data_IF_710226267997
#
_entry.id   IF_710226267997
#
_cell.length_a   1.000
_cell.length_b   1.000
_cell.length_c   1.000
_cell.angle_alpha   90.00
_cell.angle_beta   90.00
_cell.angle_gamma   90.00
#
_symmetry.space_group_name_H-M   'P 1'
#
loop_
_entity.id
_entity.type
_entity.pdbx_description
1 polymer ?
#
# COMPACT_ATOMS: atom_id res chain seq x y z
N UNK A 1 -0.94 -4.37 -16.52
CA UNK A 1 -2.57 -3.98 -17.76
C UNK A 1 -3.12 -4.38 -16.11
N UNK A 2 -4.16 -3.28 -16.12
CA UNK A 2 -5.54 -3.46 -15.21
C UNK A 2 -6.34 -4.64 -15.91
N UNK A 3 -6.58 -4.76 -16.81
CA UNK A 3 -7.31 -6.01 -17.49
C UNK A 3 -6.50 -7.25 -17.44
N UNK A 4 -5.45 -8.13 -17.29
CA UNK A 4 -4.69 -8.84 -17.38
C UNK A 4 -5.53 -10.25 -15.91
N UNK A 5 -6.28 -9.70 -15.01
CA UNK A 5 -7.00 -10.14 -14.47
C UNK A 5 -7.75 -11.48 -15.04
N UNK A 6 -8.98 -10.80 -16.12
CA UNK A 6 -9.59 -11.49 -16.98
C UNK A 6 -9.31 -12.20 -17.90
N UNK A 7 -7.98 -12.34 -17.91
CA UNK A 7 -7.22 -13.74 -18.32
C UNK A 7 -6.45 -14.90 -17.85
N UNK A 8 -6.78 -14.47 -16.43
CA UNK A 8 -5.96 -15.11 -15.38
C UNK A 8 -4.19 -14.42 -14.80
N UNK A 9 -3.91 -13.67 -15.28
CA UNK A 9 -2.82 -13.15 -15.07
C UNK A 9 -2.95 -11.49 -14.02
N UNK A 10 -1.84 -11.53 -13.48
CA UNK A 10 -1.90 -10.61 -12.44
C UNK A 10 -1.47 -8.94 -13.41
N UNK A 11 -2.06 -8.35 -12.52
CA UNK A 11 -1.93 -7.16 -13.19
C UNK A 11 -0.96 -6.18 -13.23
N UNK A 12 -0.12 -6.24 -12.01
CA UNK A 12 1.75 -5.99 -12.24
C UNK A 12 2.39 -7.04 -12.69
N UNK A 13 2.85 -7.50 -13.90
CA UNK A 13 4.46 -7.79 -14.17
C UNK A 13 5.26 -7.29 -14.28
N UNK A 14 6.98 -8.06 -14.24
CA UNK A 14 7.63 -7.34 -14.19
C UNK A 14 9.18 -8.52 -14.26
N UNK A 15 10.16 -8.03 -14.81
CA UNK A 15 11.44 -9.13 -14.72
C UNK A 15 12.29 -7.82 -14.16
N UNK A 16 13.65 -7.92 -13.02
CA UNK A 16 14.41 -7.52 -13.26
C UNK A 16 16.37 -7.81 -13.86
N UNK A 17 16.70 -7.63 -14.14
CA UNK A 17 17.88 -7.69 -14.49
C UNK A 17 18.93 -7.47 -14.04
N UNK A 18 20.16 -7.58 -13.57
CA UNK A 18 21.34 -7.15 -12.56
C UNK A 18 22.31 -7.54 -13.49
N UNK A 19 23.00 -6.30 -14.35
CA UNK A 19 24.35 -6.03 -15.02
C UNK A 19 25.62 -5.57 -13.94
N UNK A 20 26.30 -6.05 -14.08
CA UNK A 20 27.64 -5.42 -13.85
C UNK A 20 28.36 -3.64 -14.28
N UNK A 21 28.32 -3.42 -13.49
CA UNK A 21 28.66 -2.01 -13.38
C UNK A 21 30.05 -1.62 -13.99
N UNK A 22 30.68 -2.75 -13.96
CA UNK A 22 31.98 -3.08 -14.43
C UNK A 22 32.17 -3.09 -15.74
N UNK A 23 31.35 -4.45 -16.63
CA UNK A 23 31.98 -5.21 -17.32
C UNK A 23 30.63 -5.23 -18.37
N UNK A 24 29.15 -4.58 -17.42
CA UNK A 24 28.01 -4.47 -18.41
C UNK A 24 27.33 -5.77 -19.00
N UNK A 25 27.91 -7.08 -18.55
CA UNK A 25 27.72 -8.51 -18.54
C UNK A 25 26.59 -8.35 -17.60
N UNK A 26 25.48 -9.19 -17.87
CA UNK A 26 24.47 -9.64 -17.29
C UNK A 26 24.77 -10.40 -15.87
N UNK A 27 24.92 -10.58 -14.91
CA UNK A 27 24.99 -11.24 -13.51
C UNK A 27 23.84 -12.14 -12.82
N UNK A 28 22.75 -11.17 -13.37
CA UNK A 28 21.58 -12.09 -12.76
C UNK A 28 20.51 -11.47 -13.33
N UNK A 29 19.49 -12.44 -14.17
CA UNK A 29 18.01 -12.26 -14.25
C UNK A 29 17.10 -12.81 -13.33
N UNK A 30 15.83 -11.93 -12.89
CA UNK A 30 14.66 -12.53 -11.62
C UNK A 30 13.64 -12.23 -12.61
N UNK A 31 12.70 -13.17 -12.88
CA UNK A 31 11.06 -13.39 -13.22
C UNK A 31 10.89 -12.75 -12.33
N UNK A 32 10.41 -12.39 -11.62
CA UNK A 32 10.25 -12.15 -10.07
C UNK A 32 8.41 -11.41 -10.08
N UNK A 33 8.36 -11.35 -11.63
CA UNK A 33 6.76 -11.09 -11.79
C UNK A 33 6.39 -10.21 -10.96
N UNK A 34 7.20 -8.86 -10.73
CA UNK A 34 7.24 -7.65 -10.41
C UNK A 34 6.90 -7.25 -9.25
N UNK A 35 7.70 -8.95 -8.01
CA UNK A 35 7.38 -8.71 -6.39
C UNK A 35 8.67 -7.69 -5.89
N UNK A 36 9.82 -7.67 -6.36
CA UNK A 36 10.36 -6.54 -6.50
C UNK A 36 10.27 -4.88 -6.62
N UNK A 37 9.52 -4.31 -7.17
CA UNK A 37 8.57 -3.68 -7.79
C UNK A 37 7.64 -3.51 -6.45
N UNK A 38 7.04 -3.84 -6.23
CA UNK A 38 5.90 -4.15 -4.70
C UNK A 38 6.70 -4.12 -3.54
N UNK A 39 7.59 -4.72 -2.97
CA UNK A 39 8.27 -4.53 -2.10
C UNK A 39 8.88 -3.38 -2.17
N UNK A 40 9.85 -2.48 -3.06
CA UNK A 40 10.64 -1.27 -3.19
C UNK A 40 9.59 -0.19 -3.01
N UNK A 41 8.25 -0.48 -3.59
CA UNK A 41 7.30 0.59 -3.38
C UNK A 41 6.80 0.97 -2.11
N UNK A 42 6.54 -0.11 -1.55
CA UNK A 42 6.16 -0.35 -0.13
C UNK A 42 7.61 0.37 1.14
N UNK A 43 8.63 -0.08 0.66
CA UNK A 43 9.49 0.39 1.34
C UNK A 43 9.70 1.66 1.05
N UNK A 44 10.35 2.47 -0.09
CA UNK A 44 10.06 3.71 -0.50
C UNK A 44 8.83 4.08 0.99
N UNK A 45 7.92 4.65 0.89
CA UNK A 45 6.79 4.49 1.04
C UNK A 45 6.64 4.84 3.12
N UNK A 46 7.06 4.00 3.46
CA UNK A 46 8.48 3.74 4.92
C UNK A 46 9.00 4.61 5.50
N UNK A 47 9.96 4.93 3.99
CA UNK A 47 11.33 5.66 4.59
C UNK A 47 10.88 6.99 4.38
N UNK A 48 9.80 7.01 3.55
CA UNK A 48 9.03 9.11 3.44
C UNK A 48 8.33 8.88 4.72
N UNK A 49 7.52 7.77 5.28
CA UNK A 49 6.83 7.66 6.66
C UNK A 49 7.51 8.19 7.84
N UNK A 50 8.41 7.56 7.94
CA UNK A 50 10.04 7.46 8.88
C UNK A 50 10.25 9.00 9.75
N UNK A 51 10.38 9.74 7.95
CA UNK A 51 10.74 11.00 8.46
C UNK A 51 10.22 12.32 8.43
N UNK A 52 8.52 11.83 7.77
CA UNK A 52 7.86 12.90 7.79
C UNK A 52 6.36 13.07 8.19
N UNK A 53 6.29 11.31 9.28
CA UNK A 53 4.74 11.92 9.89
C UNK A 53 5.38 11.49 11.09
N UNK A 54 4.90 11.82 12.27
CA UNK A 54 4.63 12.09 13.84
C UNK A 54 5.43 10.87 14.27
N UNK A 55 6.21 10.48 15.47
CA UNK A 55 6.93 9.24 16.02
C UNK A 55 5.66 8.29 16.11
N UNK A 56 4.83 9.33 16.96
CA UNK A 56 3.50 8.36 17.62
C UNK A 56 2.04 7.93 16.80
N UNK A 57 2.60 8.44 15.36
CA UNK A 57 1.55 7.54 14.59
C UNK A 57 1.36 6.26 15.11
N UNK A 58 0.00 5.99 15.42
CA UNK A 58 -0.67 4.72 15.81
C UNK A 58 -1.92 4.35 14.39
N UNK A 59 -2.37 5.39 13.92
CA UNK A 59 -3.39 5.14 12.98
C UNK A 59 -3.32 5.45 11.54
N UNK A 60 -3.62 4.56 10.30
CA UNK A 60 -3.22 4.84 8.91
C UNK A 60 -4.60 4.45 8.11
N UNK A 61 -4.89 5.07 7.29
CA UNK A 61 -5.77 5.06 6.06
C UNK A 61 -5.13 4.59 4.77
N UNK A 62 -5.38 3.63 4.72
CA UNK A 62 -5.23 2.50 3.13
C UNK A 62 -6.19 2.97 2.03
N UNK A 63 -5.98 3.36 0.71
CA UNK A 63 -6.86 3.80 -0.26
C UNK A 63 -6.82 3.31 -1.18
N UNK A 64 -6.98 2.30 -1.56
CA UNK A 64 -7.31 0.73 -2.24
C UNK A 64 -6.86 -0.46 -1.52
N UNK A 65 -7.63 -1.44 -2.14
CA UNK A 65 -7.52 -2.82 -1.39
C UNK A 65 -6.62 -3.86 -2.65
N UNK A 66 -5.47 -3.51 -3.19
CA UNK A 66 -4.83 -4.16 -3.86
C UNK A 66 -3.51 -5.08 -2.76
N UNK A 67 -2.60 -5.82 -3.80
CA UNK A 67 -1.55 -5.71 -3.26
C UNK A 67 -0.54 -4.75 -2.51
N UNK A 68 -0.62 -3.70 -2.94
CA UNK A 68 -0.01 -2.49 -2.13
C UNK A 68 -0.52 -2.18 -0.69
N UNK A 69 -1.59 -2.38 -0.75
CA UNK A 69 -2.53 -1.76 0.49
C UNK A 69 -2.00 -3.14 2.11
N UNK A 70 -1.57 -4.18 1.72
CA UNK A 70 -0.86 -4.95 2.60
C UNK A 70 0.42 -4.68 2.88
N UNK A 71 0.78 -4.43 1.83
CA UNK A 71 2.30 -4.09 2.02
C UNK A 71 2.91 -2.66 2.53
N UNK A 72 2.57 -1.81 2.15
CA UNK A 72 2.47 -0.24 2.53
C UNK A 72 2.15 -0.42 3.93
N UNK A 73 1.14 -1.44 4.36
CA UNK A 73 1.12 -1.47 6.06
C UNK A 73 1.88 -2.28 6.49
N UNK A 74 2.46 -3.09 6.20
CA UNK A 74 3.26 -3.96 6.98
C UNK A 74 4.57 -2.86 6.77
N UNK A 75 5.06 -2.29 5.66
CA UNK A 75 6.34 -1.22 5.55
C UNK A 75 6.52 0.24 6.99
N UNK A 76 4.76 0.99 6.91
CA UNK A 76 4.54 1.21 8.11
C UNK A 76 4.58 0.27 9.53
N UNK A 77 4.14 -0.30 9.82
CA UNK A 77 4.56 -1.19 10.94
C UNK A 77 6.14 -1.10 11.33
N UNK A 78 6.83 -1.36 10.66
CA UNK A 78 8.59 -1.38 10.69
C UNK A 78 8.68 0.13 10.93
N UNK A 79 8.38 0.98 10.72
CA UNK A 79 8.60 2.40 11.34
C UNK A 79 8.08 3.35 11.96
N UNK A 80 6.40 2.91 12.86
CA UNK A 80 5.91 3.55 13.39
C UNK A 80 5.23 2.28 14.01
N UNK A 81 4.34 2.80 15.22
CA UNK A 81 3.74 2.19 16.33
C UNK A 81 2.10 2.29 15.40
N UNK A 82 1.62 1.77 14.50
CA UNK A 82 0.32 1.25 14.05
C UNK A 82 -0.16 0.11 14.50
N UNK A 83 -1.38 0.34 15.32
CA UNK A 83 -2.18 -0.30 15.88
C UNK A 83 -3.40 -0.33 14.97
N UNK A 84 -3.99 0.36 14.41
CA UNK A 84 -5.23 0.61 13.76
C UNK A 84 -4.92 0.75 11.90
N UNK A 85 -5.68 0.46 11.36
CA UNK A 85 -5.59 0.54 10.03
C UNK A 85 -7.49 0.54 9.31
N UNK A 86 -7.42 1.78 8.78
CA UNK A 86 -8.74 1.75 7.69
C UNK A 86 -8.41 1.63 6.98
N UNK A 87 -9.49 0.64 5.55
CA UNK A 87 -9.22 0.20 4.54
C UNK A 87 -10.46 1.06 3.80
N UNK A 88 -10.22 1.61 2.60
CA UNK A 88 -11.01 2.23 1.52
C UNK A 88 -11.00 1.40 0.34
N UNK A 89 -11.96 1.36 -0.74
CA UNK A 89 -12.10 1.17 -1.86
C UNK A 89 -13.45 1.54 -2.29
N UNK A 90 -13.58 1.59 -3.83
CA UNK A 90 -14.88 1.61 -4.17
C UNK A 90 -15.74 0.67 -4.33
N UNK A 91 -14.60 -0.56 -4.30
CA UNK A 91 -15.26 -1.79 -3.90
C UNK A 91 -15.51 -2.47 -2.81
N UNK A 92 -16.74 -2.22 -2.06
CA UNK A 92 -16.64 -2.56 -0.75
C UNK A 92 -16.15 -4.05 -0.31
N UNK A 93 -16.57 -4.89 -1.31
CA UNK A 93 -16.43 -6.31 -0.72
C UNK A 93 -14.72 -6.66 -0.79
N UNK A 94 -13.92 -5.67 -1.97
CA UNK A 94 -12.93 -5.87 -1.75
C UNK A 94 -11.78 -5.55 -0.71
N UNK A 95 -12.43 -4.48 -0.24
CA UNK A 95 -12.06 -3.41 1.08
C UNK A 95 -12.22 -4.52 2.79
N UNK A 96 -13.73 -5.19 2.80
CA UNK A 96 -13.86 -5.73 3.55
C UNK A 96 -12.40 -6.89 3.16
N UNK A 97 -12.37 -7.99 2.22
CA UNK A 97 -12.12 -9.16 2.16
C UNK A 97 -10.64 -8.98 2.61
N UNK A 98 -9.91 -7.61 2.12
CA UNK A 98 -8.62 -7.24 2.12
C UNK A 98 -8.25 -6.81 3.87
N UNK A 99 -9.47 -6.27 4.68
CA UNK A 99 -9.23 -6.03 5.89
C UNK A 99 -9.16 -7.16 6.62
N UNK A 100 -10.03 -8.34 6.41
CA UNK A 100 -10.27 -9.45 7.13
C UNK A 100 -8.28 -9.95 6.89
N UNK A 101 -8.27 -10.08 5.52
CA UNK A 101 -7.12 -11.10 5.52
C UNK A 101 -5.93 -10.07 6.44
N UNK A 102 -5.62 -8.63 6.42
CA UNK A 102 -4.54 -8.14 6.70
C UNK A 102 -5.00 -8.49 8.38
N UNK A 103 -6.31 -7.88 8.88
CA UNK A 103 -6.35 -8.11 10.91
C UNK A 103 -5.80 -9.46 10.71
N UNK A 104 -5.98 -10.68 10.16
CA UNK A 104 -5.31 -11.92 10.48
C UNK A 104 -3.62 -11.94 10.37
N UNK A 105 -3.27 -11.29 9.08
CA UNK A 105 -2.15 -11.56 9.03
C UNK A 105 -1.26 -10.66 9.88
N UNK A 106 -2.02 -9.39 10.04
CA UNK A 106 -0.90 -8.79 11.24
C UNK A 106 -1.13 -8.41 12.69
N UNK A 107 -2.24 -9.00 13.00
CA UNK A 107 -2.64 -8.77 14.36
C UNK A 107 -2.73 -7.48 14.70
N UNK A 108 -3.60 -6.39 14.02
CA UNK A 108 -3.68 -5.43 14.42
C UNK A 108 -5.24 -4.73 13.92
N UNK A 109 -5.70 -4.34 14.65
CA UNK A 109 -7.19 -3.35 14.20
C UNK A 109 -7.25 -3.12 12.84
N UNK A 110 -7.32 -4.02 11.58
CA UNK A 110 -8.02 -3.29 10.21
C UNK A 110 -9.21 -3.17 9.92
N UNK A 111 -9.60 -2.86 10.05
CA UNK A 111 -11.38 -2.12 9.54
C UNK A 111 -11.76 -2.01 7.87
N UNK A 112 -12.84 -2.28 6.80
CA UNK A 112 -12.62 -2.22 5.95
C UNK A 112 -14.13 -0.46 6.14
N UNK A 113 -13.54 0.18 5.16
CA UNK A 113 -14.84 1.46 5.68
C UNK A 113 -15.39 1.51 4.45
N UNK A 114 -16.95 2.18 4.35
CA UNK A 114 -17.46 2.48 3.10
C UNK A 114 -16.94 4.05 2.34
N UNK A 115 -16.72 4.64 3.42
CA UNK A 115 -16.69 6.58 2.95
C UNK A 115 -15.47 6.60 2.97
N UNK A 116 -15.04 7.21 2.19
CA UNK A 116 -13.97 8.30 2.25
C UNK A 116 -13.55 8.96 3.41
N UNK A 117 -14.23 9.88 3.15
CA UNK A 117 -13.89 11.03 4.60
C UNK A 117 -13.90 10.03 5.79
N UNK A 118 -14.32 9.29 6.12
CA UNK A 118 -14.55 8.32 7.54
C UNK A 118 -12.95 7.69 7.40
N UNK A 119 -12.68 7.32 6.72
CA UNK A 119 -11.30 6.57 6.48
C UNK A 119 -10.32 7.59 6.49
N UNK A 120 -10.30 8.60 6.01
CA UNK A 120 -9.60 10.06 6.96
C UNK A 120 -9.13 10.34 8.24
N UNK A 121 -10.87 10.41 8.50
CA UNK A 121 -11.16 10.86 10.11
C UNK A 121 -10.41 10.67 11.16
N UNK A 122 -9.23 11.44 11.50
CA UNK A 122 -8.16 11.19 12.77
C UNK A 122 -7.55 9.97 12.26
N UNK A 123 -7.06 9.87 10.74
CA UNK A 123 -6.02 8.91 10.32
C UNK A 123 -4.27 9.97 10.65
N UNK A 124 -3.61 9.33 11.07
CA UNK A 124 -2.23 9.73 11.23
C UNK A 124 -1.22 9.76 9.87
N UNK A 125 -1.42 8.42 9.29
CA UNK A 125 -0.93 8.52 8.02
C UNK A 125 -1.85 7.71 6.97
N UNK A 126 -1.77 8.59 5.64
CA UNK A 126 -3.13 8.43 5.09
C UNK A 126 -2.05 7.82 3.65
N UNK A 127 -2.17 6.21 2.98
CA UNK A 127 -1.97 6.16 1.94
C UNK A 127 -2.60 6.02 0.84
N UNK A 128 -1.92 6.32 -0.66
CA UNK A 128 -3.23 5.87 -1.38
C UNK A 128 -2.26 4.73 -2.86
N UNK A 129 -3.01 3.33 -2.74
CA UNK A 129 -2.61 2.86 -3.68
C UNK A 129 -3.80 2.52 -4.57
N UNK A 130 -4.29 3.74 -5.21
CA UNK A 130 -5.51 3.05 -6.23
C UNK A 130 -4.99 4.01 -7.61
N UNK A 131 -5.30 3.27 -8.75
CA UNK A 131 -4.94 3.50 -9.94
C UNK A 131 -6.13 4.62 -10.31
N UNK A 132 -6.99 5.62 -9.07
CA UNK A 132 -8.00 6.54 -9.40
C UNK A 132 -7.44 8.10 -10.36
N UNK A 133 -7.69 8.47 -11.28
CA UNK A 133 -7.64 9.18 -12.18
C UNK A 133 -7.95 10.95 -11.32
N UNK A 134 -9.09 10.44 -10.50
CA UNK A 134 -10.52 11.17 -10.10
C UNK A 134 -9.26 11.55 -8.50
N UNK A 135 -9.63 12.76 -7.76
CA UNK A 135 -8.96 13.28 -6.65
C UNK A 135 -10.00 12.49 -5.58
N UNK A 136 -9.44 11.44 -4.65
CA UNK A 136 -10.51 10.33 -3.64
C UNK A 136 -10.43 11.22 -2.31
N UNK A 137 -9.17 12.17 -1.95
CA UNK A 137 -9.48 12.49 -0.88
C UNK A 137 -9.47 14.01 -1.00
N UNK A 138 -10.04 14.76 -0.54
CA UNK A 138 -10.78 16.38 -1.05
C UNK A 138 -9.97 17.35 0.71
N UNK A 139 -9.46 18.40 0.14
CA UNK A 139 -9.07 19.53 0.74
C UNK A 139 -9.50 19.32 2.38
N UNK A 140 -10.61 19.37 2.58
CA UNK A 140 -11.60 19.41 4.02
C UNK A 140 -11.40 18.32 4.74
N UNK A 141 -10.75 17.14 4.18
CA UNK A 141 -10.60 15.82 4.66
C UNK A 141 -9.40 15.31 5.87
N UNK A 142 -8.25 16.13 5.65
CA UNK A 142 -7.24 15.81 6.25
C UNK A 142 -7.32 16.96 7.24
N UNK A 143 -6.83 16.45 8.55
CA UNK A 143 -6.69 17.49 10.05
C UNK A 143 -5.37 17.77 9.81
N UNK A 144 -4.92 18.79 10.79
CA UNK A 144 -3.67 19.03 10.87
C UNK A 144 -2.66 17.72 11.70
N UNK A 145 -1.90 17.79 11.52
CA UNK A 145 -0.90 16.95 12.18
C UNK A 145 0.34 16.57 11.85
#
# INVERSE_FOLDING_TARGET
FFDNPKLGLPSVNGMMVLLSAKTVVVDALLLDNGYLTDVRTAAAGAVAAKHLSREDSSVAAIFGAGVQAGLQLQALMLVRPITRARIWARDAAKAETAAAALRERLSIDVGAVSDAANAVAGADIIVTTTPSTEPLIKAGFVSAG
#
